data_IF_355325113859
#
_entry.id   IF_355325113859
#
_cell.length_a   1.000
_cell.length_b   1.000
_cell.length_c   1.000
_cell.angle_alpha   90.00
_cell.angle_beta   90.00
_cell.angle_gamma   90.00
#
_symmetry.space_group_name_H-M   'P 1'
#
loop_
_entity.id
_entity.type
_entity.pdbx_description
1 polymer ?
#
# COMPACT_ATOMS: atom_id res chain seq x y z
N UNK A 1 18.99 5.17 -20.91
CA UNK A 1 19.37 6.18 -19.70
C UNK A 1 18.23 6.69 -19.19
N UNK A 2 17.51 7.72 -19.82
CA UNK A 2 16.63 9.15 -19.27
C UNK A 2 15.57 8.17 -18.58
N UNK A 3 14.82 6.85 -19.13
CA UNK A 3 13.88 6.39 -18.44
C UNK A 3 13.80 5.57 -17.52
N UNK A 4 15.26 4.87 -17.36
CA UNK A 4 16.06 4.51 -15.92
C UNK A 4 15.92 5.46 -14.85
N UNK A 5 16.62 6.42 -15.27
CA UNK A 5 16.51 7.92 -14.90
C UNK A 5 15.08 8.07 -13.98
N UNK A 6 14.08 8.57 -14.57
CA UNK A 6 12.73 8.75 -14.55
C UNK A 6 12.22 7.18 -13.41
N UNK A 7 12.50 6.49 -13.69
CA UNK A 7 12.10 5.24 -12.97
C UNK A 7 12.53 5.37 -11.37
N UNK A 8 13.69 5.76 -11.99
CA UNK A 8 14.33 6.34 -10.00
C UNK A 8 13.93 7.30 -9.22
N UNK A 9 13.96 8.46 -9.93
CA UNK A 9 12.81 9.56 -9.15
C UNK A 9 11.55 9.36 -8.95
N UNK A 10 10.53 8.34 -9.75
CA UNK A 10 9.40 7.85 -9.24
C UNK A 10 9.71 7.09 -7.95
N UNK A 11 10.47 5.80 -7.93
CA UNK A 11 10.33 4.73 -6.65
C UNK A 11 10.99 6.09 -5.64
N UNK A 12 12.17 6.67 -5.65
CA UNK A 12 12.62 7.56 -4.74
C UNK A 12 10.97 8.27 -3.88
N UNK A 13 10.44 8.66 -5.00
CA UNK A 13 9.47 9.83 -4.36
C UNK A 13 8.90 8.97 -3.50
N UNK A 14 8.31 7.77 -4.02
CA UNK A 14 7.02 6.89 -3.73
C UNK A 14 7.58 6.37 -2.39
N UNK A 15 9.10 5.55 -2.12
CA UNK A 15 9.56 5.33 -0.56
C UNK A 15 9.75 6.06 0.20
N UNK A 16 9.80 7.33 -0.06
CA UNK A 16 9.73 8.31 1.36
C UNK A 16 8.28 8.38 1.92
N UNK A 17 7.35 8.31 1.54
CA UNK A 17 6.04 8.00 1.68
C UNK A 17 6.05 6.63 2.77
N UNK A 18 6.07 5.72 1.82
CA UNK A 18 6.00 4.22 2.18
C UNK A 18 6.92 3.94 3.44
N UNK A 19 8.15 4.76 3.47
CA UNK A 19 9.14 4.52 4.92
C UNK A 19 8.29 5.27 5.99
N UNK A 20 7.63 6.62 5.89
CA UNK A 20 6.63 6.78 7.06
C UNK A 20 5.61 5.80 7.55
N UNK A 21 5.38 5.28 6.48
CA UNK A 21 4.00 3.65 6.77
C UNK A 21 4.91 2.83 7.83
N UNK A 22 6.22 2.46 6.80
CA UNK A 22 6.78 1.44 7.80
C UNK A 22 7.40 1.85 9.13
N UNK A 23 7.35 3.18 9.85
CA UNK A 23 7.92 4.20 10.96
C UNK A 23 6.14 3.55 11.26
N UNK A 24 5.16 3.79 11.28
CA UNK A 24 3.87 3.96 11.73
C UNK A 24 3.91 2.45 12.14
N UNK A 25 3.79 1.58 11.64
CA UNK A 25 3.61 -0.07 11.67
C UNK A 25 4.56 -0.17 12.35
N UNK A 26 5.89 0.00 12.46
CA UNK A 26 7.23 -0.14 13.45
C UNK A 26 6.56 0.36 14.88
N UNK A 27 6.27 0.99 15.34
CA UNK A 27 5.58 1.82 16.14
C UNK A 27 3.79 0.81 16.64
N UNK A 28 3.25 0.49 16.14
CA UNK A 28 1.94 0.00 15.78
C UNK A 28 2.24 -1.93 16.52
N UNK A 29 3.44 -2.31 15.64
CA UNK A 29 3.97 -3.97 16.26
C UNK A 29 4.04 -4.50 17.85
N UNK A 30 4.59 -3.71 18.48
CA UNK A 30 4.61 -3.91 19.93
C UNK A 30 3.83 -3.37 20.42
N UNK A 31 2.81 -1.91 20.33
CA UNK A 31 1.69 -1.87 21.01
C UNK A 31 0.59 -3.00 20.92
N UNK A 32 0.09 -3.42 19.86
CA UNK A 32 -0.73 -4.37 19.26
C UNK A 32 -0.36 -5.49 19.77
N UNK A 33 1.43 -6.36 19.79
CA UNK A 33 1.43 -7.28 20.04
C UNK A 33 1.16 -7.60 21.53
N UNK A 34 1.95 -6.68 22.27
CA UNK A 34 1.61 -6.74 23.64
C UNK A 34 0.26 -7.04 24.56
N UNK A 35 -0.53 -5.84 23.63
CA UNK A 35 -2.02 -5.90 24.26
C UNK A 35 -3.19 -6.82 23.62
N UNK A 36 -2.41 -7.62 22.14
CA UNK A 36 -2.72 -8.49 22.21
C UNK A 36 -2.83 -9.40 23.09
N UNK A 37 -1.42 -10.04 23.65
CA UNK A 37 -1.18 -10.91 24.27
C UNK A 37 -1.60 -10.29 26.02
N UNK A 38 -2.09 -9.28 26.46
CA UNK A 38 -2.45 -9.24 27.35
C UNK A 38 -4.29 -9.65 27.10
N UNK A 39 -4.71 -9.39 26.08
CA UNK A 39 -6.38 -10.13 26.27
C UNK A 39 -7.16 -8.45 25.88
N UNK A 40 -6.32 -7.56 25.55
CA UNK A 40 -6.94 -6.12 25.88
C UNK A 40 -7.57 -5.84 24.02
N UNK A 41 -8.24 -6.38 24.23
CA UNK A 41 -8.86 -6.01 22.13
C UNK A 41 -9.42 -5.14 21.99
N UNK A 42 -9.70 -4.19 22.67
CA UNK A 42 -9.89 -2.86 22.74
C UNK A 42 -8.95 -1.74 22.37
N UNK A 43 -7.82 -2.14 23.06
CA UNK A 43 -6.88 -1.13 22.56
C UNK A 43 -6.43 -1.44 21.60
N UNK A 44 -5.84 -3.07 20.91
CA UNK A 44 -5.48 -3.44 19.56
C UNK A 44 -6.62 -3.11 18.54
N UNK A 45 -7.52 -2.60 18.81
CA UNK A 45 -8.69 -2.26 17.68
C UNK A 45 -8.73 -0.57 17.70
N UNK A 46 -8.39 0.15 18.86
CA UNK A 46 -7.66 1.26 18.83
C UNK A 46 -6.44 1.79 17.89
N UNK A 47 -5.73 1.24 18.20
CA UNK A 47 -4.20 1.30 17.71
C UNK A 47 -3.94 0.89 16.54
N UNK A 48 -4.82 -0.28 15.73
CA UNK A 48 -5.20 -0.69 14.53
C UNK A 48 -5.97 0.68 13.39
N UNK A 49 -6.79 1.05 14.16
CA UNK A 49 -7.74 2.28 13.45
C UNK A 49 -6.97 3.58 13.54
N UNK A 50 -6.34 4.05 14.85
CA UNK A 50 -5.34 4.89 14.64
C UNK A 50 -4.44 4.92 13.36
N UNK A 51 -3.62 3.63 13.31
CA UNK A 51 -2.18 3.25 12.79
C UNK A 51 -2.82 3.32 11.27
N UNK A 52 -3.97 2.81 10.93
CA UNK A 52 -4.61 3.18 9.36
C UNK A 52 -4.99 4.58 9.02
N UNK A 53 -5.97 5.07 9.92
CA UNK A 53 -6.29 6.55 9.63
C UNK A 53 -4.67 7.65 9.25
N UNK A 54 -3.76 7.04 10.17
CA UNK A 54 -2.50 8.07 9.66
C UNK A 54 -1.70 7.43 8.68
N UNK A 55 -1.52 6.27 8.25
CA UNK A 55 -1.19 5.46 7.01
C UNK A 55 -1.77 5.59 5.91
N UNK A 56 -3.22 6.01 6.05
CA UNK A 56 -4.17 6.39 4.75
C UNK A 56 -3.98 7.89 4.68
N UNK A 57 -3.76 8.47 5.66
CA UNK A 57 -3.68 9.98 5.51
C UNK A 57 -2.41 10.62 4.91
N UNK A 58 -1.54 9.86 4.73
CA UNK A 58 0.08 9.72 4.55
C UNK A 58 0.04 9.57 3.00
N UNK A 59 -0.67 8.32 2.70
CA UNK A 59 -0.82 8.21 1.16
C UNK A 59 -1.22 8.68 0.40
N UNK A 60 -1.98 9.65 1.33
CA UNK A 60 -4.02 10.03 0.40
C UNK A 60 -3.04 11.35 0.05
N UNK A 61 -2.27 11.97 0.97
CA UNK A 61 -1.51 13.31 1.01
C UNK A 61 -0.43 13.25 -0.10
N UNK A 62 0.61 12.05 0.20
CA UNK A 62 1.04 11.56 -1.46
C UNK A 62 0.26 11.66 -2.85
N UNK A 63 -0.50 10.51 -2.70
CA UNK A 63 -1.59 11.09 -3.98
C UNK A 63 -2.29 12.46 -4.25
N UNK A 64 -2.08 13.30 -3.79
CA UNK A 64 -2.64 14.76 -3.89
C UNK A 64 -1.45 15.48 -4.56
N UNK A 65 -0.21 15.35 -3.90
CA UNK A 65 1.01 15.74 -4.70
C UNK A 65 1.52 15.29 -5.56
N UNK A 66 1.21 13.90 -5.58
CA UNK A 66 1.65 13.30 -7.35
C UNK A 66 0.52 13.46 -8.22
N UNK A 67 -0.42 13.97 -8.09
CA UNK A 67 -1.61 13.94 -8.96
C UNK A 67 -1.82 15.95 -9.28
N UNK A 68 -1.61 16.80 -8.38
CA UNK A 68 -1.85 17.95 -8.60
C UNK A 68 -0.49 18.82 -8.93
N UNK A 69 0.90 18.15 -8.17
CA UNK A 69 1.85 18.79 -8.51
C UNK A 69 3.14 18.07 -9.00
N UNK A 70 2.94 16.83 -9.88
CA UNK A 70 3.76 15.92 -10.32
C UNK A 70 5.16 16.90 -11.12
N UNK A 71 5.27 18.10 -11.48
CA UNK A 71 6.07 18.35 -12.41
C UNK A 71 7.33 19.56 -11.12
N UNK A 72 6.32 19.80 -9.78
CA UNK A 72 6.92 20.62 -8.44
C UNK A 72 8.24 19.34 -8.11
N UNK A 73 7.23 17.75 -7.98
CA UNK A 73 7.98 16.94 -7.16
C UNK A 73 9.41 16.64 -8.15
N UNK A 74 9.09 16.52 -9.56
CA UNK A 74 10.33 15.99 -10.51
C UNK A 74 10.98 17.23 -10.55
N UNK A 75 10.60 18.12 -10.09
CA UNK A 75 11.67 19.44 -10.45
C UNK A 75 12.70 19.33 -9.07
N UNK A 76 12.43 18.58 -8.04
CA UNK A 76 13.16 18.41 -7.34
C UNK A 76 14.83 17.63 -7.37
N UNK A 77 14.13 16.91 -8.12
CA UNK A 77 15.21 15.99 -8.36
C UNK A 77 15.87 16.08 -9.75
N UNK A 78 15.55 16.45 -10.66
CA UNK A 78 16.06 17.18 -12.17
C UNK A 78 15.48 18.10 -12.90
N UNK A 79 16.32 19.09 -13.77
CA UNK A 79 15.90 20.37 -14.13
C UNK A 79 16.22 20.61 -15.74
N UNK A 80 15.73 18.65 -16.00
CA UNK A 80 16.48 18.16 -17.74
C UNK A 80 14.72 18.06 -18.23
N UNK A 81 14.25 19.04 -18.84
CA UNK A 81 12.64 19.31 -19.58
C UNK A 81 12.34 17.74 -19.98
N UNK A 82 12.78 17.26 -20.59
CA UNK A 82 12.63 16.09 -21.29
C UNK A 82 12.31 14.54 -20.19
N UNK A 83 13.26 14.55 -19.32
CA UNK A 83 13.18 13.82 -17.53
C UNK A 83 12.18 14.09 -17.28
N UNK A 84 11.58 15.65 -16.86
CA UNK A 84 10.60 15.52 -16.28
C UNK A 84 9.12 15.03 -17.39
N UNK A 85 8.95 15.45 -18.30
CA UNK A 85 8.18 15.18 -19.24
C UNK A 85 7.76 13.45 -19.01
N UNK A 86 8.72 12.42 -18.91
CA UNK A 86 8.55 11.26 -18.72
C UNK A 86 8.22 11.29 -17.72
N UNK A 87 8.93 11.41 -16.74
CA UNK A 87 8.35 11.35 -14.68
C UNK A 87 7.07 11.53 -14.47
N UNK A 88 6.65 12.75 -15.47
CA UNK A 88 5.58 13.71 -14.98
C UNK A 88 3.84 12.28 -14.69
N UNK A 89 4.08 11.73 -16.09
CA UNK A 89 2.86 10.94 -16.01
C UNK A 89 3.02 9.52 -15.22
N UNK A 90 4.41 9.28 -15.44
CA UNK A 90 4.82 7.88 -14.06
C UNK A 90 4.42 7.75 -13.12
N UNK A 91 4.72 9.26 -12.56
CA UNK A 91 4.05 9.73 -11.09
C UNK A 91 2.68 9.49 -10.79
N UNK A 92 1.90 10.23 -11.82
CA UNK A 92 0.14 10.19 -11.53
C UNK A 92 0.13 8.31 -11.13
N UNK A 93 0.33 7.79 -12.89
CA UNK A 93 0.27 5.91 -12.35
C UNK A 93 0.47 5.41 -11.23
N UNK A 94 2.03 5.75 -10.64
CA UNK A 94 2.54 5.52 -9.81
C UNK A 94 1.36 5.75 -8.09
N UNK A 95 1.12 7.12 -8.13
CA UNK A 95 0.38 7.51 -6.97
C UNK A 95 -0.82 7.41 -6.96
N UNK A 96 -1.80 7.19 -8.25
CA UNK A 96 -2.66 6.76 -8.04
C UNK A 96 -3.39 5.61 -7.22
N UNK A 97 -2.31 4.34 -7.32
CA UNK A 97 -2.40 3.52 -6.43
C UNK A 97 -2.22 3.39 -5.09
N UNK A 98 -1.66 4.73 -4.14
CA UNK A 98 -1.40 4.77 -3.08
C UNK A 98 -2.31 4.89 -1.62
N UNK A 99 -3.53 5.56 -2.23
CA UNK A 99 -4.70 5.46 -1.00
C UNK A 99 -4.98 3.77 -1.09
N UNK A 100 -4.83 2.78 -1.69
CA UNK A 100 -5.29 1.80 -1.70
C UNK A 100 -4.02 1.29 -0.77
N UNK A 101 -2.72 1.23 -0.99
CA UNK A 101 -1.48 0.71 -0.61
C UNK A 101 -1.03 0.63 1.10
N UNK A 102 -1.46 2.12 0.92
CA UNK A 102 -1.19 2.43 2.59
C UNK A 102 -2.73 1.25 3.54
N UNK A 103 -3.68 1.33 3.42
CA UNK A 103 -4.19 0.46 4.29
C UNK A 103 -4.18 -0.90 4.39
N UNK A 104 -3.99 -1.87 3.24
CA UNK A 104 -3.69 -2.94 3.38
C UNK A 104 -1.99 -3.14 3.54
N UNK A 105 -0.93 -2.87 3.41
CA UNK A 105 0.19 -2.40 4.21
C UNK A 105 -0.08 -2.51 5.83
N UNK A 106 -0.61 -2.05 6.38
CA UNK A 106 -1.18 -1.72 8.11
C UNK A 106 -1.41 -3.00 8.49
N UNK A 107 -2.66 -3.32 7.72
CA UNK A 107 -3.41 -4.92 8.04
C UNK A 107 -2.47 -5.57 8.11
N UNK A 108 -1.67 -5.92 6.97
CA UNK A 108 -0.67 -7.18 6.84
C UNK A 108 0.09 -6.86 7.90
N UNK A 109 1.14 -5.85 8.48
CA UNK A 109 1.72 -5.98 9.43
C UNK A 109 0.97 -6.26 10.80
N UNK A 110 -0.06 -6.02 10.98
CA UNK A 110 -0.85 -5.94 12.13
C UNK A 110 -1.36 -7.68 12.23
N UNK A 111 -1.36 -8.27 11.30
CA UNK A 111 -1.59 -9.81 11.38
C UNK A 111 -0.15 -10.39 11.64
N UNK A 112 0.83 -10.28 11.23
CA UNK A 112 1.83 -10.12 11.78
C UNK A 112 2.39 -10.08 13.28
N UNK A 113 1.73 -8.78 13.70
CA UNK A 113 2.08 -8.16 14.76
C UNK A 113 1.32 -8.85 16.41
N UNK A 114 0.15 -9.80 15.94
CA UNK A 114 -1.01 -10.35 16.88
C UNK A 114 -0.91 -12.09 16.69
N UNK A 115 0.33 -12.31 16.29
CA UNK A 115 1.01 -13.95 16.16
C UNK A 115 0.29 -14.57 14.96
N UNK A 116 -0.54 -13.93 13.71
CA UNK A 116 -0.79 -14.53 12.77
C UNK A 116 -0.72 -14.19 11.36
N UNK A 117 1.00 -14.72 11.47
CA UNK A 117 2.15 -14.69 10.09
C UNK A 117 1.52 -15.28 9.11
N UNK A 118 0.54 -16.56 9.25
CA UNK A 118 0.31 -16.92 8.18
C UNK A 118 -1.08 -16.13 7.31
N UNK A 119 -1.50 -15.18 7.88
CA UNK A 119 -2.93 -14.28 7.12
C UNK A 119 -2.04 -13.00 6.90
N UNK A 120 -0.50 -12.69 7.15
CA UNK A 120 -0.06 -11.83 6.72
C UNK A 120 0.69 -12.44 5.51
N UNK A 121 1.28 -13.55 5.41
CA UNK A 121 1.92 -14.00 4.36
C UNK A 121 0.76 -14.53 3.19
N UNK A 122 0.08 -14.73 3.63
CA UNK A 122 -1.79 -14.73 2.43
C UNK A 122 -1.84 -13.41 1.91
N UNK A 123 -1.52 -12.70 2.67
CA UNK A 123 -2.37 -11.15 1.72
C UNK A 123 -1.09 -10.74 1.07
N UNK A 124 -0.04 -11.15 1.40
CA UNK A 124 1.48 -10.59 0.94
C UNK A 124 1.37 -11.34 -0.85
N UNK A 125 1.14 -12.49 -0.59
CA UNK A 125 1.18 -13.68 -2.12
C UNK A 125 0.06 -13.60 -2.52
N UNK A 126 -0.95 -12.70 -1.61
CA UNK A 126 -2.40 -12.32 -2.66
C UNK A 126 -1.97 -11.28 -3.48
N UNK A 127 -1.35 -9.89 -3.41
CA UNK A 127 -0.50 -8.87 -3.93
C UNK A 127 -0.16 -9.08 -5.23
N UNK A 128 0.85 -10.26 -4.37
CA UNK A 128 1.77 -10.32 -6.08
C UNK A 128 2.38 -11.51 -6.59
N UNK A 129 1.37 -12.05 -6.06
CA UNK A 129 1.10 -13.11 -7.07
C UNK A 129 -0.06 -14.33 -7.06
N UNK A 130 -1.36 -14.20 -6.42
CA UNK A 130 -2.46 -14.74 -6.80
C UNK A 130 -3.01 -13.84 -7.35
N UNK A 131 -3.43 -12.81 -7.38
CA UNK A 131 -3.90 -12.06 -8.36
C UNK A 131 -3.09 -11.00 -9.54
N UNK A 132 -1.81 -10.70 -9.13
CA UNK A 132 -0.95 -9.98 -9.82
C UNK A 132 -0.89 -10.95 -11.54
N UNK A 133 -0.33 -12.23 -10.80
CA UNK A 133 -0.08 -13.33 -11.81
C UNK A 133 -1.47 -13.35 -13.18
N UNK A 134 -2.60 -13.95 -12.51
CA UNK A 134 -3.50 -14.18 -13.43
C UNK A 134 -3.50 -13.04 -14.08
N UNK A 135 -4.12 -11.81 -13.53
CA UNK A 135 -4.22 -10.27 -14.05
C UNK A 135 -3.49 -10.14 -15.25
N UNK A 136 -1.68 -9.93 -14.81
CA UNK A 136 -1.00 -9.90 -15.99
C UNK A 136 -0.65 -11.12 -17.36
N UNK A 137 -1.77 -12.73 -17.03
CA UNK A 137 -1.94 -13.47 -18.05
C UNK A 137 -2.91 -13.62 -19.10
N UNK A 138 -3.90 -12.79 -18.27
CA UNK A 138 -6.01 -12.04 -18.86
C UNK A 138 -5.77 -10.99 -19.31
N UNK A 139 -5.37 -9.88 -18.73
CA UNK A 139 -5.65 -8.82 -18.92
C UNK A 139 -4.82 -8.14 -20.35
N UNK A 140 -3.59 -8.30 -20.46
CA UNK A 140 -2.75 -7.86 -21.94
C UNK A 140 -3.36 -8.34 -23.03
N UNK A 141 -4.09 -9.69 -22.86
CA UNK A 141 -4.58 -10.03 -24.10
C UNK A 141 -6.08 -9.54 -24.22
N UNK A 142 -7.06 -9.18 -23.25
CA UNK A 142 -7.79 -8.39 -23.98
C UNK A 142 -7.54 -6.73 -24.05
N UNK A 143 -6.65 -6.07 -23.47
CA UNK A 143 -6.17 -4.53 -23.52
C UNK A 143 -5.03 -4.40 -23.92
N UNK A 144 -4.54 -5.36 -24.73
CA UNK A 144 -3.37 -5.73 -24.90
C UNK A 144 -1.84 -4.71 -23.51
N UNK A 145 -0.93 -3.84 -24.30
CA UNK A 145 -0.41 -2.78 -23.75
C UNK A 145 -1.01 -2.33 -22.31
N UNK A 146 -1.87 -1.65 -22.04
CA UNK A 146 -2.55 -1.28 -20.89
C UNK A 146 -3.05 -2.39 -20.57
N UNK A 147 -3.33 -3.68 -20.47
CA UNK A 147 -3.73 -4.56 -19.73
C UNK A 147 -2.79 -4.88 -18.48
N UNK A 148 -1.75 -4.63 -18.69
CA UNK A 148 -0.56 -4.83 -17.96
C UNK A 148 -0.27 -3.96 -16.68
N UNK A 149 -1.08 -2.57 -17.33
CA UNK A 149 -0.81 -0.92 -16.46
C UNK A 149 -2.08 -1.33 -15.59
N UNK A 150 -3.45 -2.47 -16.05
CA UNK A 150 -4.18 -2.02 -15.15
C UNK A 150 -4.57 -3.38 -14.06
N UNK A 151 -3.30 -4.32 -14.39
CA UNK A 151 -3.27 -5.67 -13.93
C UNK A 151 -2.73 -5.04 -12.31
N UNK A 152 -2.01 -4.54 -11.91
CA UNK A 152 -1.39 -3.60 -10.56
C UNK A 152 -2.59 -3.11 -10.03
N UNK A 153 -3.45 -2.18 -10.24
CA UNK A 153 -3.92 -1.64 -9.35
C UNK A 153 -5.31 -2.82 -9.42
N UNK A 154 -5.43 -3.63 -10.22
CA UNK A 154 -6.85 -4.15 -9.85
C UNK A 154 -6.73 -5.72 -8.84
N UNK A 155 -4.97 -5.83 -9.18
CA UNK A 155 -4.40 -6.55 -8.25
C UNK A 155 -4.23 -6.27 -6.42
N UNK A 156 -3.77 -5.22 -6.23
CA UNK A 156 -3.53 -4.03 -5.12
C UNK A 156 -5.67 -3.96 -4.65
N UNK A 157 -6.27 -3.44 -5.42
CA UNK A 157 -7.89 -3.73 -5.10
C UNK A 157 -8.71 -4.72 -4.60
N UNK A 158 -8.09 -5.89 -5.11
CA UNK A 158 -8.59 -7.13 -4.65
C UNK A 158 -7.91 -7.81 -3.58
N UNK A 159 -6.35 -7.96 -3.76
CA UNK A 159 -6.09 -8.04 -1.89
C UNK A 159 -6.49 -7.32 -1.02
N UNK A 160 -6.72 -5.86 -1.46
CA UNK A 160 -7.10 -4.71 -0.15
C UNK A 160 -8.90 -5.32 0.00
N UNK A 161 -9.47 -5.97 -0.27
CA UNK A 161 -10.89 -6.66 -0.11
C UNK A 161 -10.47 -7.64 0.53
N UNK A 162 -9.68 -8.22 -0.20
CA UNK A 162 -9.08 -9.63 1.00
C UNK A 162 -8.53 -9.12 2.40
N UNK A 163 -7.97 -8.03 2.26
CA UNK A 163 -7.36 -7.16 3.88
C UNK A 163 -8.70 -6.98 4.56
N UNK A 164 -9.71 -6.25 3.74
CA UNK A 164 -10.82 -6.08 4.85
C UNK A 164 -11.59 -6.92 5.20
N UNK A 165 -11.70 -8.15 4.42
CA UNK A 165 -12.21 -9.25 4.88
C UNK A 165 -11.91 -9.89 5.99
N UNK A 166 -10.50 -10.50 5.88
CA UNK A 166 -9.62 -10.59 7.02
C UNK A 166 -9.51 -9.71 8.59
N UNK A 167 -9.79 -8.49 8.09
CA UNK A 167 -9.80 -7.93 9.36
C UNK A 167 -11.28 -7.93 10.06
N UNK A 168 -12.07 -7.56 8.91
CA UNK A 168 -13.89 -7.99 9.71
C UNK A 168 -13.95 -9.13 10.30
N UNK A 169 -13.39 -10.21 9.57
CA UNK A 169 -13.54 -11.76 10.55
C UNK A 169 -12.69 -11.67 11.89
N UNK A 170 -11.70 -10.64 11.60
CA UNK A 170 -10.61 -10.67 12.91
C UNK A 170 -11.45 -10.08 14.56
N UNK A 171 -11.83 -8.80 13.68
CA UNK A 171 -12.83 -7.61 14.51
C UNK A 171 -14.36 -8.72 15.60
N UNK A 172 -15.36 -9.64 14.28
CA UNK A 172 -16.05 -10.47 14.84
C UNK A 172 -15.18 -11.06 15.93
N UNK A 173 -14.62 -12.07 15.95
CA UNK A 173 -13.83 -13.03 16.68
C UNK A 173 -13.20 -11.72 17.87
N UNK A 174 -13.05 -10.55 18.38
CA UNK A 174 -12.80 -10.26 18.99
C UNK A 174 -13.90 -10.10 19.86
N UNK A 175 -15.06 -9.50 19.21
CA UNK A 175 -16.45 -9.08 19.92
C UNK A 175 -17.37 -10.50 20.63
N UNK A 176 -16.92 -12.08 19.90
CA UNK A 176 -17.83 -12.54 20.24
C UNK A 176 -16.83 -13.49 21.21
N UNK A 177 -15.35 -13.02 22.02
CA UNK A 177 -14.85 -13.80 22.54
C UNK A 177 -14.82 -12.93 24.34
N UNK A 178 -15.84 -12.06 24.37
CA UNK A 178 -16.20 -11.64 25.64
C UNK A 178 -17.23 -12.09 26.41
#
# INVERSE_FOLDING_TARGET
DLAVGAYGIINRTAFLFIMIIMGLNQGMQPIAGYNYGAKQYDRVNSVLRLTIFLATSVVMAGFITGELFPRAVASVFTREKELIDIVVPGMRIVFSVFPIVGFQMVTSNFFQSIGMPGKAIFMSLSRQVIFLLPFLLILPRIYGVNGVWYSMPASDFMASMVALYLLIKQYRKFNTGN
#
